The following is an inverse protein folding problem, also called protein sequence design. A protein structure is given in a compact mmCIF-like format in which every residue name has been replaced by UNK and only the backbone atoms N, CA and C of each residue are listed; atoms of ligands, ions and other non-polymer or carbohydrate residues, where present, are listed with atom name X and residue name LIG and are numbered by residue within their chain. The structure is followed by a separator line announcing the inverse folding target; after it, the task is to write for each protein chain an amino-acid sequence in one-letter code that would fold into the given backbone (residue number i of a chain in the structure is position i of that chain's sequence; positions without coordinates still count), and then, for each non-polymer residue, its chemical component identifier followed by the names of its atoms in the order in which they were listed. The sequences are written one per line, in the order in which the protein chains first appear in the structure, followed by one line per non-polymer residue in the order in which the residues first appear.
data_IF_283128708341
#
_entry.id   IF_283128708341
#
_cell.length_a   1.000
_cell.length_b   1.000
_cell.length_c   1.000
_cell.angle_alpha   90.00
_cell.angle_beta   90.00
_cell.angle_gamma   90.00
#
_symmetry.space_group_name_H-M   'P 1'
#
loop_
_entity.id
_entity.type
_entity.pdbx_description
1 polymer ?
#
# COMPACT_ATOMS: atom_id res chain seq x y z
N UNK A 1 -6.22 -17.79 -11.51
CA UNK A 1 -5.02 -17.38 -11.77
C UNK A 1 -4.26 -16.58 -10.58
N UNK A 2 -2.87 -17.23 -10.28
CA UNK A 2 -2.16 -16.92 -9.12
C UNK A 2 -1.98 -15.57 -8.77
N UNK A 3 -1.35 -15.23 -7.57
CA UNK A 3 -0.56 -13.66 -7.72
C UNK A 3 0.95 -13.84 -7.71
N UNK A 4 1.29 -14.76 -8.16
CA UNK A 4 2.34 -15.08 -8.26
C UNK A 4 3.11 -13.97 -9.59
N UNK A 5 4.43 -13.68 -8.96
CA UNK A 5 5.03 -12.89 -9.82
C UNK A 5 4.42 -11.22 -9.32
N UNK A 6 3.17 -10.76 -9.53
CA UNK A 6 2.88 -9.35 -8.90
C UNK A 6 3.64 -8.96 -8.13
N UNK A 7 3.91 -7.77 -8.16
CA UNK A 7 4.98 -7.09 -7.20
C UNK A 7 4.17 -5.87 -5.96
N UNK A 8 4.16 -5.92 -5.21
CA UNK A 8 3.79 -5.12 -3.33
C UNK A 8 5.10 -4.53 -3.52
N UNK A 9 4.58 -2.94 -2.97
CA UNK A 9 5.38 -2.09 -2.21
C UNK A 9 4.36 -1.72 -0.84
N UNK A 10 5.95 -2.05 0.36
CA UNK A 10 5.37 -1.59 1.14
C UNK A 10 5.98 -0.39 2.08
N UNK A 11 5.03 0.23 2.47
CA UNK A 11 5.82 1.79 2.63
C UNK A 11 5.39 1.85 4.15
N UNK A 12 6.30 2.18 5.23
CA UNK A 12 6.27 2.01 6.74
C UNK A 12 7.44 2.75 7.47
N UNK A 13 7.45 3.34 8.20
CA UNK A 13 8.76 3.44 8.74
C UNK A 13 9.36 2.85 9.60
N UNK A 14 7.93 1.55 9.93
CA UNK A 14 8.70 1.17 11.06
C UNK A 14 9.02 -0.43 10.87
N UNK A 15 10.17 -0.61 10.92
CA UNK A 15 11.08 -1.79 10.36
C UNK A 15 10.60 -3.22 11.08
N UNK A 16 10.20 -3.24 12.02
CA UNK A 16 9.11 -4.75 12.24
C UNK A 16 7.97 -4.94 11.68
N UNK A 17 7.19 -4.09 11.26
CA UNK A 17 5.49 -3.71 10.36
C UNK A 17 5.98 -4.34 8.97
N UNK A 18 7.68 -3.51 8.20
CA UNK A 18 8.08 -4.20 7.15
C UNK A 18 8.03 -5.31 6.43
N UNK A 19 9.13 -5.78 7.94
CA UNK A 19 9.31 -7.18 8.16
C UNK A 19 8.33 -8.17 7.88
N UNK A 20 7.22 -7.68 9.27
CA UNK A 20 6.09 -9.11 8.69
C UNK A 20 5.71 -9.03 8.05
N UNK A 21 4.81 -7.67 7.26
CA UNK A 21 4.34 -7.80 5.74
C UNK A 21 5.26 -7.93 5.00
N UNK A 22 6.31 -7.94 4.55
CA UNK A 22 6.97 -8.46 3.77
C UNK A 22 7.29 -10.11 3.65
N UNK A 23 6.74 -10.27 5.08
CA UNK A 23 6.77 -11.88 4.71
C UNK A 23 5.65 -12.42 4.76
N UNK A 24 4.79 -12.12 5.31
CA UNK A 24 3.14 -12.47 5.09
C UNK A 24 3.01 -12.23 3.52
N UNK A 25 3.53 -11.08 3.02
CA UNK A 25 3.07 -11.05 1.57
C UNK A 25 3.82 -11.99 0.51
N UNK A 26 5.50 -12.56 1.10
CA UNK A 26 6.02 -13.32 0.11
C UNK A 26 5.29 -15.06 0.10
N UNK A 27 4.88 -15.26 1.49
CA UNK A 27 4.16 -16.45 1.35
C UNK A 27 2.88 -16.70 1.08
N UNK A 28 2.36 -15.73 0.61
CA UNK A 28 1.48 -16.05 -0.58
C UNK A 28 1.59 -15.63 -1.93
N UNK A 29 2.56 -15.31 -2.14
CA UNK A 29 3.55 -15.40 -3.77
C UNK A 29 3.71 -14.28 -4.13
N UNK A 30 3.54 -13.20 -3.80
CA UNK A 30 3.92 -12.02 -3.68
C UNK A 30 5.34 -11.44 -3.89
N UNK A 31 5.78 -10.46 -5.07
CA UNK A 31 6.95 -10.23 -4.65
C UNK A 31 6.84 -8.69 -4.14
N UNK A 32 7.88 -8.39 -3.16
CA UNK A 32 7.52 -7.52 -2.38
C UNK A 32 9.03 -6.80 -2.09
N UNK A 33 9.01 -5.41 -2.43
CA UNK A 33 9.86 -4.17 -2.09
C UNK A 33 9.13 -3.30 -0.81
N UNK A 34 10.34 -3.39 0.24
CA UNK A 34 9.81 -2.55 0.99
C UNK A 34 10.42 -0.72 1.68
N UNK A 35 10.31 -0.14 1.84
CA UNK A 35 10.56 1.04 1.47
C UNK A 35 10.39 1.81 3.68
N UNK A 36 11.25 2.55 4.15
CA UNK A 36 11.11 3.35 4.93
C UNK A 36 10.56 4.54 5.33
N UNK A 37 10.27 5.25 4.17
CA UNK A 37 10.02 6.50 3.65
C UNK A 37 8.65 6.48 2.70
N UNK A 38 8.27 7.62 2.49
CA UNK A 38 7.62 7.51 1.37
C UNK A 38 8.62 8.68 0.00
N UNK A 39 9.58 9.16 0.26
CA UNK A 39 10.74 9.56 -0.49
C UNK A 39 11.08 8.69 -1.21
N UNK A 40 11.61 7.59 -0.06
CA UNK A 40 12.58 6.19 -1.12
C UNK A 40 11.03 5.31 -1.84
N UNK A 41 10.15 5.48 -1.50
CA UNK A 41 9.22 4.36 -1.82
C UNK A 41 8.99 5.58 -3.71
N UNK A 42 9.13 6.56 -4.03
CA UNK A 42 8.76 7.27 -5.07
C UNK A 42 9.91 7.68 -5.95
N UNK A 43 11.38 7.62 -5.31
CA UNK A 43 12.10 7.56 -6.36
C UNK A 43 12.82 6.12 -6.43
N UNK A 44 11.98 5.03 -6.18
CA UNK A 44 11.71 3.79 -6.78
C UNK A 44 10.92 3.63 -8.29
N UNK A 45 10.20 4.37 -8.06
CA UNK A 45 9.13 4.67 -9.38
C UNK A 45 9.84 4.22 -10.70
N UNK A 46 10.27 5.20 -10.91
CA UNK A 46 11.46 4.99 -12.83
C UNK A 46 11.91 3.60 -12.76
N UNK A 47 12.14 3.02 -11.48
CA UNK A 47 12.73 1.17 -11.75
C UNK A 47 11.60 0.60 -12.17
N UNK A 48 10.95 0.43 -11.69
CA UNK A 48 10.00 -0.71 -10.95
C UNK A 48 8.39 0.22 -10.68
N UNK A 49 7.35 0.12 -10.90
CA UNK A 49 5.78 0.68 -10.95
C UNK A 49 5.13 -1.23 -9.76
N UNK A 50 4.79 -0.58 -9.06
CA UNK A 50 4.03 -2.54 -8.27
C UNK A 50 2.38 -2.09 -8.53
N UNK A 51 2.22 -3.12 -8.48
CA UNK A 51 0.79 -3.62 -9.08
C UNK A 51 0.25 -3.26 -7.84
N UNK A 52 0.42 -3.35 -6.40
CA UNK A 52 -0.12 -2.56 -5.58
C UNK A 52 0.66 -1.73 -4.58
N UNK A 53 0.33 -0.95 -3.41
CA UNK A 53 1.11 -0.36 -2.82
C UNK A 53 0.22 0.13 -0.99
N UNK A 54 1.17 -0.37 -0.30
CA UNK A 54 0.29 -0.61 1.41
C UNK A 54 1.22 0.71 1.57
N UNK A 55 0.20 1.57 2.45
CA UNK A 55 1.19 2.65 2.76
C UNK A 55 0.58 2.90 4.00
N UNK A 56 1.69 3.09 5.31
CA UNK A 56 1.31 3.91 6.44
C UNK A 56 0.79 5.26 6.16
N UNK A 57 -0.13 5.56 6.79
CA UNK A 57 -0.77 7.15 6.82
C UNK A 57 0.31 7.59 7.34
N UNK A 58 0.26 7.93 8.75
CA UNK A 58 1.28 8.76 9.62
C UNK A 58 2.85 8.14 9.65
N UNK A 59 3.93 9.12 8.69
CA UNK A 59 5.25 8.55 8.62
C UNK A 59 5.47 10.14 8.96
N UNK A 60 7.29 10.03 9.47
CA UNK A 60 8.48 11.01 9.22
C UNK A 60 8.25 11.57 7.92
N UNK A 61 8.32 13.13 8.01
CA UNK A 61 8.64 13.37 6.55
C UNK A 61 7.21 13.48 5.74
N UNK A 62 7.15 13.13 4.77
CA UNK A 62 5.34 12.83 3.85
C UNK A 62 4.67 11.73 4.11
N UNK A 63 3.36 12.25 4.50
CA UNK A 63 2.58 11.32 4.82
C UNK A 63 2.29 10.48 4.12
N UNK A 64 1.63 8.80 4.15
CA UNK A 64 0.97 8.04 2.96
C UNK A 64 0.09 8.81 2.18
N UNK A 65 -0.83 10.30 2.96
CA UNK A 65 -1.76 10.70 1.68
C UNK A 65 -0.89 11.67 0.80
N UNK A 66 0.00 12.12 1.09
CA UNK A 66 1.05 12.87 0.28
C UNK A 66 1.80 12.25 -0.69
N UNK A 67 1.86 10.56 -0.44
CA UNK A 67 2.56 10.06 -1.35
C UNK A 67 1.56 9.79 -2.51
N UNK A 68 -0.05 9.79 -2.17
CA UNK A 68 -0.92 9.10 -2.79
C UNK A 68 -1.04 10.76 -3.77
N UNK A 69 -1.34 11.71 -3.06
CA UNK A 69 -1.48 12.68 -3.75
C UNK A 69 -0.63 13.18 -4.98
N UNK A 70 0.92 12.05 -4.92
CA UNK A 70 1.55 12.52 -5.69
C UNK A 70 1.73 11.68 -6.77
N UNK A 71 1.35 10.38 -6.66
CA UNK A 71 1.17 9.74 -7.60
C UNK A 71 0.19 9.94 -8.54
N UNK A 72 -0.97 10.57 -7.58
CA UNK A 72 -2.20 11.03 -8.89
C UNK A 72 -1.62 12.03 -9.68
N UNK A 73 -0.74 13.15 -9.26
CA UNK A 73 -0.60 13.89 -9.96
C UNK A 73 0.75 13.69 -10.97
N UNK A 74 1.22 12.65 -10.81
CA UNK A 74 1.94 12.21 -12.04
C UNK A 74 1.39 10.83 -12.44
N UNK A 75 -0.05 10.70 -12.90
CA UNK A 75 -0.61 10.12 -13.48
C UNK A 75 -0.40 8.41 -13.44
N UNK A 76 0.50 8.24 -12.12
CA UNK A 76 0.75 6.85 -11.80
C UNK A 76 -0.38 6.17 -11.32
N UNK A 77 -1.18 5.46 -11.71
CA UNK A 77 -2.36 4.93 -11.12
C UNK A 77 -2.28 3.49 -10.23
N UNK A 78 -1.56 4.14 -9.00
CA UNK A 78 -1.17 2.33 -8.24
C UNK A 78 -2.21 2.28 -7.00
N UNK A 79 -2.99 0.79 -7.10
CA UNK A 79 -3.89 1.07 -5.96
C UNK A 79 -3.38 0.76 -4.74
N UNK A 80 -3.95 1.65 -3.56
CA UNK A 80 -3.44 1.61 -2.42
C UNK A 80 -4.24 1.20 -1.33
N UNK A 81 -3.40 0.39 -0.34
CA UNK A 81 -4.06 0.26 1.12
C UNK A 81 -3.37 0.60 1.68
N UNK A 82 -4.20 1.68 2.51
CA UNK A 82 -3.75 2.58 4.04
C UNK A 82 -3.79 1.17 4.83
N UNK A 83 -3.02 2.01 6.10
CA UNK A 83 -2.46 1.22 7.53
C UNK A 83 -2.30 2.48 8.39
N UNK A 84 -2.73 1.94 9.48
CA UNK A 84 -2.38 2.98 10.10
C UNK A 84 -2.57 2.08 11.67
N UNK A 85 -2.24 3.36 12.88
CA UNK A 85 -2.33 2.98 14.21
C UNK A 85 -3.51 3.66 14.41
N UNK A 86 -3.66 4.89 14.17
CA UNK A 86 -4.88 5.64 15.17
C UNK A 86 -6.10 4.83 14.36
N UNK A 87 -7.22 4.97 15.45
CA UNK A 87 -8.72 4.90 15.06
C UNK A 87 -9.26 6.25 14.91
N UNK A 88 -9.09 7.12 14.97
CA UNK A 88 -9.71 8.43 14.50
C UNK A 88 -10.63 7.80 13.28
N UNK A 89 -12.11 7.83 13.57
CA UNK A 89 -13.05 7.75 12.33
C UNK A 89 -13.07 8.36 11.00
N UNK A 90 -12.85 9.75 11.33
CA UNK A 90 -12.55 10.45 9.87
C UNK A 90 -11.59 10.01 9.26
N UNK A 91 -10.17 8.93 9.07
CA UNK A 91 -9.32 8.63 8.59
C UNK A 91 -10.24 7.66 7.09
N UNK A 92 -11.05 6.98 7.31
CA UNK A 92 -12.11 6.20 6.52
C UNK A 92 -12.57 7.40 5.35
N UNK A 93 -13.06 8.26 5.42
CA UNK A 93 -13.37 9.38 4.89
C UNK A 93 -12.07 9.58 4.12
N UNK A 94 -10.89 10.39 4.77
CA UNK A 94 -10.00 10.78 4.34
C UNK A 94 -9.46 9.82 3.48
N UNK A 95 -9.46 8.13 3.45
CA UNK A 95 -8.66 7.71 2.51
C UNK A 95 -9.25 7.05 1.09
N UNK A 96 -10.77 7.51 1.35
CA UNK A 96 -11.45 7.75 -0.03
C UNK A 96 -11.23 8.56 -0.74
N UNK A 97 -11.19 9.83 -0.09
CA UNK A 97 -11.26 11.12 -0.99
C UNK A 97 -9.82 10.94 -1.28
N UNK A 98 -8.80 10.89 -1.00
CA UNK A 98 -7.06 10.46 -1.59
C UNK A 98 -7.56 9.14 -2.72
N UNK A 99 -8.36 8.53 -2.68
CA UNK A 99 -8.47 7.79 -4.16
C UNK A 99 -7.55 6.44 -3.43
N UNK A 100 -7.60 6.32 -2.35
CA UNK A 100 -7.09 4.84 -1.52
C UNK A 100 -8.30 3.85 -1.70
N UNK A 101 -7.81 2.22 -1.45
CA UNK A 101 -9.22 1.54 -1.92
C UNK A 101 -9.38 0.82 -0.56
N UNK A 102 -8.84 1.09 0.33
CA UNK A 102 -8.67 0.31 1.76
C UNK A 102 -8.06 1.01 2.81
N UNK A 103 -8.63 0.73 4.31
CA UNK A 103 -8.01 1.45 5.61
C UNK A 103 -7.75 0.10 6.08
N UNK A 104 -6.85 0.01 6.81
CA UNK A 104 -6.95 -1.26 7.55
C UNK A 104 -6.15 -0.44 8.98
N UNK A 105 -6.84 -0.82 10.04
CA UNK A 105 -6.21 -0.43 11.20
C UNK A 105 -5.31 -1.33 12.13
N UNK A 106 -3.98 -1.02 12.72
CA UNK A 106 -3.21 -2.26 13.50
C UNK A 106 -3.88 -2.18 14.81
N UNK A 107 -3.24 -3.48 15.12
CA UNK A 107 -3.26 -4.38 14.68
C UNK A 107 -4.17 -5.35 13.08
N UNK A 108 -3.73 -5.57 12.72
CA UNK A 108 -4.87 -6.61 11.71
C UNK A 108 -4.37 -7.96 11.73
N UNK A 109 -4.98 -8.86 11.17
CA UNK A 109 -4.93 -10.37 10.55
C UNK A 109 -4.12 -10.42 9.14
N UNK A 110 -3.09 -11.35 9.62
CA UNK A 110 -2.80 -11.59 8.02
C UNK A 110 -4.03 -11.85 6.65
N UNK A 111 -5.11 -12.91 7.43
CA UNK A 111 -6.02 -12.47 6.16
C UNK A 111 -6.72 -11.36 5.83
N UNK A 112 -7.35 -10.43 6.50
CA UNK A 112 -7.71 -9.11 6.38
C UNK A 112 -6.54 -8.37 5.51
N UNK A 113 -5.22 -8.12 5.55
CA UNK A 113 -4.32 -8.00 4.98
C UNK A 113 -4.17 -8.40 3.34
N UNK A 114 -4.30 -9.79 3.36
CA UNK A 114 -4.20 -10.13 1.85
C UNK A 114 -5.29 -10.44 1.40
N UNK A 115 -6.73 -9.77 1.80
CA UNK A 115 -8.05 -9.65 1.50
C UNK A 115 -8.15 -8.54 1.04
N UNK A 116 -7.42 -7.32 1.39
CA UNK A 116 -7.26 -6.05 1.24
C UNK A 116 -6.13 -6.05 -0.13
N UNK A 117 -4.91 -6.39 -0.34
CA UNK A 117 -4.62 -6.40 -1.07
C UNK A 117 -4.64 -6.91 -2.50
N UNK A 118 -5.89 -8.31 -2.69
CA UNK A 118 -6.87 -8.87 -3.62
C UNK A 118 -7.83 -7.88 -3.80
N UNK A 119 -8.20 -7.16 -3.04
CA UNK A 119 -9.09 -6.08 -3.40
C UNK A 119 -8.72 -5.16 -4.32
N UNK A 120 -7.53 -4.88 -3.42
CA UNK A 120 -7.32 -3.72 -4.58
C UNK A 120 -6.72 -3.91 -5.92
N UNK A 121 -5.96 -5.19 -5.93
CA UNK A 121 -5.72 -5.65 -7.26
C UNK A 121 -6.80 -5.61 -8.42
N UNK A 122 -8.06 -6.52 -7.91
CA UNK A 122 -8.59 -6.51 -8.53
C UNK A 122 -9.27 -5.34 -9.19
N UNK A 123 -9.65 -4.15 -8.28
CA UNK A 123 -10.03 -3.39 -8.83
C UNK A 123 -9.56 -2.33 -9.61
N UNK A 124 -8.11 -2.58 -9.28
CA UNK A 124 -6.58 -1.16 -9.83
C UNK A 124 -6.12 -2.05 -11.23
N UNK A 125 -6.79 -2.82 -12.23
CA UNK A 125 -6.15 -2.82 -13.24
C UNK A 125 -6.91 -2.96 -13.72
N UNK A 126 -7.70 -3.97 -12.82
CA UNK A 126 -8.46 -4.53 -13.95
C UNK A 126 -9.62 -3.87 -14.29
N UNK A 127 -9.80 -3.04 -14.53
CA UNK A 127 -10.62 -2.32 -14.41
C UNK A 127 -11.04 -2.38 -16.12
N UNK A 128 -10.50 -2.65 -16.57
CA UNK A 128 -10.53 -2.68 -17.52
C UNK A 128 -10.83 -3.88 -17.94
N UNK A 129 -11.09 -4.02 -17.48
CA UNK A 129 -11.66 -4.53 -18.08
C UNK A 129 -12.10 -4.64 -18.74
#
# INVERSE_FOLDING_TARGET
MTSAGLYIAVVDDEAPVRTALGRLLRLADYEVAAFGSGDEFLASLPVRVPACVILDVHMPGISGFAVQAQLRAANCDIPAVFITASDDPGLDAAVLAAGGTLLLRKPFTSDRLLKAVSAALGTGCGSKS
#
